data_IF_675374462903
#
_entry.id   IF_675374462903
#
_cell.length_a   1.000
_cell.length_b   1.000
_cell.length_c   1.000
_cell.angle_alpha   90.00
_cell.angle_beta   90.00
_cell.angle_gamma   90.00
#
_symmetry.space_group_name_H-M   'P 1'
#
loop_
_entity.id
_entity.type
_entity.pdbx_description
1 polymer ?
#
# COMPACT_ATOMS: atom_id res chain seq x y z
N UNK A 1 -3.74 16.66 11.10
CA UNK A 1 -3.72 15.73 9.83
C UNK A 1 -5.26 15.35 9.39
N UNK A 2 -5.96 15.93 10.61
CA UNK A 2 -7.53 15.47 10.45
C UNK A 2 -8.51 14.60 10.90
N UNK A 3 -9.29 14.25 10.31
CA UNK A 3 -9.96 12.91 10.73
C UNK A 3 -9.24 11.61 9.61
N UNK A 4 -8.42 10.69 10.74
CA UNK A 4 -8.44 9.33 10.50
C UNK A 4 -9.56 8.40 9.73
N UNK A 5 -9.66 7.96 9.02
CA UNK A 5 -10.25 6.84 8.44
C UNK A 5 -9.25 5.87 8.25
N UNK A 6 -10.03 4.48 7.99
CA UNK A 6 -9.20 2.99 7.75
C UNK A 6 -8.04 2.94 8.17
N UNK A 7 -7.54 2.92 9.46
CA UNK A 7 -7.03 3.15 9.94
C UNK A 7 -6.59 1.59 9.33
N UNK A 8 -5.10 0.94 9.02
CA UNK A 8 -4.36 0.00 9.06
C UNK A 8 -3.06 -0.03 9.90
N UNK A 9 -2.66 -1.28 10.44
CA UNK A 9 -1.23 -1.59 11.88
C UNK A 9 -0.96 -3.15 11.34
N UNK A 10 0.07 -3.11 10.95
CA UNK A 10 0.62 -4.61 10.36
C UNK A 10 2.78 -4.22 10.34
N UNK A 11 3.35 -5.68 10.81
CA UNK A 11 4.04 -5.65 10.99
C UNK A 11 4.54 -5.92 9.00
N UNK A 12 6.12 -5.72 8.99
CA UNK A 12 7.33 -5.88 7.74
C UNK A 12 8.44 -6.41 7.97
N UNK A 13 8.87 -7.47 7.26
CA UNK A 13 10.16 -8.01 7.99
C UNK A 13 11.39 -7.25 7.09
N UNK A 14 12.31 -6.82 7.83
CA UNK A 14 13.53 -6.04 7.57
C UNK A 14 14.71 -7.45 7.12
N UNK A 15 14.64 -8.46 7.14
CA UNK A 15 15.32 -9.67 7.33
C UNK A 15 14.60 -10.01 5.42
N UNK A 16 13.37 -10.61 5.56
CA UNK A 16 12.70 -11.62 4.41
C UNK A 16 12.15 -10.81 3.77
N UNK A 17 11.84 -11.30 2.48
CA UNK A 17 10.62 -10.85 1.77
C UNK A 17 9.48 -11.15 1.76
N UNK A 18 9.02 -11.74 2.76
CA UNK A 18 7.76 -12.91 2.67
C UNK A 18 7.14 -11.69 3.66
N UNK A 19 5.84 -11.35 3.52
CA UNK A 19 4.71 -11.04 4.16
C UNK A 19 4.74 -11.42 5.40
N UNK A 20 4.64 -10.97 6.89
CA UNK A 20 4.33 -11.43 8.66
C UNK A 20 2.60 -11.74 8.75
N UNK A 21 2.46 -12.14 8.99
CA UNK A 21 1.32 -12.18 10.02
C UNK A 21 0.98 -11.20 11.34
N UNK A 22 -0.20 -10.69 11.11
CA UNK A 22 -0.55 -9.30 11.49
C UNK A 22 -0.50 -9.40 13.09
N UNK A 23 0.08 -10.41 13.87
CA UNK A 23 0.26 -10.73 15.19
C UNK A 23 1.74 -11.11 15.26
N UNK A 24 2.49 -10.98 14.53
CA UNK A 24 4.11 -11.41 14.68
C UNK A 24 4.67 -10.30 15.10
N UNK A 25 5.40 -10.88 16.53
CA UNK A 25 6.36 -9.74 17.26
C UNK A 25 7.37 -10.96 17.64
N UNK A 26 8.55 -9.74 17.57
CA UNK A 26 9.56 -10.78 16.83
C UNK A 26 10.92 -9.70 16.82
N UNK A 27 12.50 -10.22 16.52
CA UNK A 27 13.30 -9.60 16.25
C UNK A 27 13.43 -8.98 14.39
N UNK A 28 13.85 -8.62 13.99
CA UNK A 28 13.91 -8.25 12.57
C UNK A 28 12.14 -8.14 11.50
N UNK A 29 11.80 -6.94 12.35
CA UNK A 29 10.67 -6.61 12.18
C UNK A 29 10.39 -5.03 12.24
N UNK A 30 9.40 -4.05 11.06
CA UNK A 30 9.22 -2.95 11.84
C UNK A 30 7.22 -2.91 11.52
N UNK A 31 6.69 -1.99 12.03
CA UNK A 31 5.83 -1.72 11.97
C UNK A 31 5.31 -0.44 11.62
N UNK A 32 4.23 -0.58 9.95
CA UNK A 32 3.55 -0.01 9.22
C UNK A 32 1.99 0.81 9.80
N UNK A 33 2.41 2.00 10.63
CA UNK A 33 0.94 2.83 10.67
C UNK A 33 0.80 3.71 9.18
N UNK A 34 -0.97 2.82 8.82
CA UNK A 34 -1.22 3.86 7.74
C UNK A 34 -2.79 4.46 8.37
N UNK A 35 -3.32 5.25 7.69
CA UNK A 35 -4.32 6.39 7.66
C UNK A 35 -4.81 7.11 6.40
N UNK A 36 -5.83 6.78 6.28
CA UNK A 36 -6.66 7.35 5.15
C UNK A 36 -7.11 8.57 5.65
N UNK A 37 -6.87 10.03 5.24
CA UNK A 37 -7.09 11.46 5.73
C UNK A 37 -8.31 11.58 5.05
N UNK A 38 -9.08 11.87 5.39
CA UNK A 38 -10.52 12.39 5.06
C UNK A 38 -10.55 13.62 4.55
N UNK A 39 -10.05 14.69 4.73
CA UNK A 39 -9.37 16.20 4.47
C UNK A 39 -9.08 16.12 3.05
N UNK A 40 -7.89 15.13 2.21
CA UNK A 40 -7.33 15.08 0.94
C UNK A 40 -7.84 14.20 0.39
N UNK A 41 -8.69 12.63 0.73
CA UNK A 41 -8.95 11.72 0.24
C UNK A 41 -7.61 11.32 -0.53
N UNK A 42 -6.20 11.17 0.27
CA UNK A 42 -4.64 10.46 0.39
C UNK A 42 -4.79 9.08 1.04
N UNK A 43 -4.32 8.28 0.97
CA UNK A 43 -4.03 7.43 2.44
C UNK A 43 -2.15 7.39 2.20
N UNK A 44 -2.04 7.89 3.37
CA UNK A 44 -0.63 7.74 4.10
C UNK A 44 -0.27 7.14 5.29
N UNK A 45 1.03 6.71 5.08
CA UNK A 45 1.63 5.30 5.97
C UNK A 45 3.03 6.01 6.25
N UNK A 46 3.43 5.57 7.83
CA UNK A 46 4.75 5.73 8.04
C UNK A 46 5.25 4.35 8.78
N UNK A 47 6.55 4.09 8.68
CA UNK A 47 7.56 3.20 9.36
C UNK A 47 7.93 3.52 10.84
N UNK A 48 7.75 2.36 11.75
CA UNK A 48 7.79 3.12 12.44
C UNK A 48 8.12 1.72 13.79
N UNK A 49 8.46 1.86 14.99
CA UNK A 49 8.72 0.82 16.11
C UNK A 49 7.30 0.66 17.27
N UNK A 50 7.18 -0.82 17.11
CA UNK A 50 6.01 -0.67 17.95
C UNK A 50 6.21 -1.50 19.98
N UNK A 51 6.02 -0.87 20.33
CA UNK A 51 6.31 -1.26 21.97
C UNK A 51 4.83 -1.60 22.20
N UNK A 52 5.16 -3.39 22.88
CA UNK A 52 3.87 -4.03 23.04
C UNK A 52 3.31 -3.88 24.85
N UNK A 53 4.35 -3.29 25.37
CA UNK A 53 3.86 -3.30 26.72
C UNK A 53 3.68 -1.92 27.50
N UNK A 54 3.76 -0.52 26.47
CA UNK A 54 3.40 0.77 26.31
C UNK A 54 2.37 1.23 25.60
N UNK A 55 1.98 -0.11 24.82
CA UNK A 55 0.99 -0.04 23.46
C UNK A 55 0.87 1.17 22.75
N UNK A 56 2.78 1.60 22.30
CA UNK A 56 2.68 2.72 21.27
C UNK A 56 3.49 2.53 20.34
N UNK A 57 3.11 3.17 19.03
CA UNK A 57 4.06 3.46 17.99
C UNK A 57 4.58 4.16 17.93
N UNK A 58 5.64 4.34 17.32
CA UNK A 58 6.47 5.70 17.17
C UNK A 58 7.41 5.32 16.08
N UNK A 59 6.90 6.65 15.32
CA UNK A 59 7.99 6.48 13.81
C UNK A 59 9.41 6.72 13.84
N UNK A 60 9.73 5.90 12.61
CA UNK A 60 11.40 6.00 12.39
C UNK A 60 11.80 7.56 12.28
N UNK A 61 10.94 7.97 11.27
CA UNK A 61 11.34 9.67 11.03
C UNK A 61 10.17 10.49 11.72
N UNK A 62 10.16 11.49 12.32
CA UNK A 62 9.06 12.57 12.48
C UNK A 62 8.21 13.57 11.70
N UNK A 63 9.59 13.65 10.71
CA UNK A 63 9.13 14.58 9.61
C UNK A 63 8.64 13.81 8.62
N UNK A 64 8.27 12.25 8.48
CA UNK A 64 7.36 11.67 7.36
C UNK A 64 6.47 10.80 8.43
N UNK A 65 5.93 11.14 9.97
CA UNK A 65 5.00 10.40 9.74
C UNK A 65 3.71 10.43 9.17
N UNK A 66 2.61 9.36 9.78
CA UNK A 66 1.56 9.55 8.93
C UNK A 66 0.48 10.23 8.82
N UNK A 67 0.08 10.79 7.88
CA UNK A 67 -0.81 11.69 7.40
C UNK A 67 0.54 13.03 6.65
N UNK A 68 1.72 13.16 6.39
CA UNK A 68 2.19 13.84 5.98
C UNK A 68 3.48 13.83 4.79
N UNK A 69 4.13 12.39 5.87
CA UNK A 69 5.13 11.50 4.74
C UNK A 69 4.73 11.31 3.78
N UNK A 70 4.90 9.58 3.55
CA UNK A 70 4.76 8.81 2.32
C UNK A 70 2.88 8.71 2.30
N UNK A 71 2.88 8.12 0.97
CA UNK A 71 1.70 7.85 0.26
C UNK A 71 1.73 6.03 -0.39
N UNK A 72 1.11 5.94 0.08
CA UNK A 72 0.60 3.73 -0.80
C UNK A 72 0.59 4.13 -2.29
N UNK A 73 0.03 5.52 -2.94
CA UNK A 73 -0.28 6.04 -4.10
C UNK A 73 -0.56 7.24 -4.16
N UNK A 74 0.07 8.27 -5.44
CA UNK A 74 0.15 9.87 -5.72
C UNK A 74 -0.77 9.64 -6.63
N UNK A 75 -1.60 8.95 -7.11
CA UNK A 75 -2.75 9.26 -7.83
C UNK A 75 -4.23 9.17 -6.92
N UNK A 76 -5.28 8.45 -7.88
CA UNK A 76 -6.51 8.52 -7.39
C UNK A 76 -6.78 7.01 -6.82
N UNK A 77 -6.38 6.81 -5.52
CA UNK A 77 -6.71 5.97 -4.47
C UNK A 77 -6.68 5.91 -2.95
N UNK A 78 -7.95 5.34 -2.46
CA UNK A 78 -8.37 5.55 -1.02
C UNK A 78 -8.55 4.27 -0.05
N UNK A 79 -9.09 4.50 1.16
CA UNK A 79 -9.51 3.48 1.95
C UNK A 79 -8.63 2.25 1.88
N UNK A 80 -7.32 2.36 1.23
CA UNK A 80 -6.91 0.62 1.42
C UNK A 80 -6.69 0.22 2.71
N UNK A 81 -6.50 -1.08 2.49
CA UNK A 81 -6.57 -1.98 3.56
C UNK A 81 -5.04 -3.27 3.38
N UNK A 82 -4.76 -3.67 4.31
CA UNK A 82 -4.24 -5.10 3.99
C UNK A 82 -4.58 -6.28 4.55
N UNK A 83 -4.06 -7.07 4.52
CA UNK A 83 -4.41 -8.42 5.18
C UNK A 83 -3.10 -9.72 4.38
N UNK A 84 -2.99 -10.56 5.53
CA UNK A 84 -1.77 -11.29 5.31
C UNK A 84 -2.36 -13.08 4.76
N UNK A 85 -1.93 -13.15 3.74
CA UNK A 85 -1.85 -14.62 2.96
C UNK A 85 -0.98 -15.39 2.99
N UNK A 86 -2.16 -16.07 4.09
CA UNK A 86 -0.82 -17.64 4.46
C UNK A 86 0.02 -18.79 3.51
N UNK A 87 -1.15 -18.56 2.30
CA UNK A 87 -0.90 -19.58 1.59
C UNK A 87 0.36 -19.49 0.60
N UNK A 88 0.56 -17.77 0.23
CA UNK A 88 1.90 -17.53 -0.23
C UNK A 88 2.58 -16.49 0.54
N UNK A 89 2.36 -16.50 1.83
CA UNK A 89 3.39 -15.81 2.58
C UNK A 89 3.81 -14.36 2.49
N UNK A 90 2.46 -13.79 2.11
CA UNK A 90 2.77 -12.49 1.46
C UNK A 90 1.55 -11.13 2.62
N UNK A 91 2.00 -10.26 2.48
CA UNK A 91 1.06 -9.22 2.69
C UNK A 91 0.23 -8.74 1.23
N UNK A 92 -1.07 -8.63 1.18
CA UNK A 92 -1.64 -8.05 -0.30
C UNK A 92 -2.36 -6.53 0.01
N UNK A 93 -2.03 -5.88 -0.37
CA UNK A 93 -2.95 -4.82 0.10
C UNK A 93 -4.34 -4.40 -1.29
N UNK A 94 -5.02 -4.09 -0.82
CA UNK A 94 -6.13 -3.48 -1.86
C UNK A 94 -6.40 -1.86 -1.41
N UNK A 95 -7.23 -1.50 -2.42
CA UNK A 95 -7.34 0.08 -2.54
C UNK A 95 -8.61 0.33 -2.93
N UNK A 96 -9.29 0.97 -3.08
CA UNK A 96 -10.17 1.59 -3.63
C UNK A 96 -10.09 2.57 -4.22
N UNK A 97 -10.43 3.09 -5.49
CA UNK A 97 -10.14 3.91 -6.91
C UNK A 97 -11.57 4.50 -7.97
N UNK A 98 -11.63 5.43 -6.90
CA UNK A 98 -13.22 6.50 -7.30
C UNK A 98 -13.20 6.99 -8.87
N UNK A 99 -14.12 7.09 -9.45
CA UNK A 99 -14.35 7.71 -10.73
C UNK A 99 -13.59 9.09 -10.67
N UNK A 100 -13.10 9.62 -11.91
CA UNK A 100 -12.26 10.93 -12.48
C UNK A 100 -13.37 11.64 -13.04
N UNK A 101 -14.67 10.84 -13.72
CA UNK A 101 -15.63 11.48 -14.52
C UNK A 101 -16.77 12.56 -13.63
N UNK A 102 -17.74 12.44 -14.67
CA UNK A 102 -19.12 13.53 -13.41
C UNK A 102 -20.11 12.09 -13.05
N UNK A 103 -20.62 12.62 -11.92
CA UNK A 103 -21.90 12.22 -11.51
C UNK A 103 -23.14 11.71 -12.59
N UNK A 104 -23.01 12.38 -13.19
CA UNK A 104 -24.18 12.02 -14.49
C UNK A 104 -23.58 11.07 -15.21
N UNK A 105 -22.52 10.90 -15.51
CA UNK A 105 -21.94 9.84 -16.17
C UNK A 105 -21.99 8.54 -15.64
N UNK A 106 -21.64 8.41 -14.32
CA UNK A 106 -22.15 7.53 -13.37
C UNK A 106 -23.29 6.50 -13.42
N UNK A 107 -24.43 7.71 -13.32
CA UNK A 107 -25.71 7.63 -13.63
C UNK A 107 -26.46 7.40 -14.51
N UNK A 108 -25.51 7.03 -15.73
CA UNK A 108 -25.86 6.47 -16.89
C UNK A 108 -25.24 5.41 -17.62
N UNK A 109 -24.00 5.19 -16.70
CA UNK A 109 -23.19 4.16 -17.23
C UNK A 109 -23.72 2.98 -16.13
N UNK A 110 -24.65 3.14 -15.09
CA UNK A 110 -25.18 2.49 -14.04
C UNK A 110 -24.69 1.79 -13.05
N UNK A 111 -23.03 2.67 -12.60
CA UNK A 111 -22.21 1.48 -12.06
C UNK A 111 -21.09 2.98 -11.89
N UNK A 112 -19.90 2.89 -10.37
CA UNK A 112 -19.32 3.77 -10.53
C UNK A 112 -17.89 2.98 -9.28
N UNK A 113 -16.58 3.36 -9.60
CA UNK A 113 -15.68 3.00 -8.95
C UNK A 113 -15.39 1.46 -9.43
N UNK A 114 -14.00 1.67 -8.72
CA UNK A 114 -13.13 -0.42 -9.04
C UNK A 114 -12.40 -0.15 -7.67
N UNK A 115 -12.04 -1.58 -7.60
CA UNK A 115 -11.02 -1.66 -7.10
C UNK A 115 -9.38 -1.94 -7.81
N UNK A 116 -8.58 -1.63 -7.28
CA UNK A 116 -7.04 -1.45 -8.27
C UNK A 116 -6.96 -3.19 -8.05
N UNK A 117 -5.65 -3.26 -8.85
CA UNK A 117 -5.25 -4.88 -8.87
C UNK A 117 -4.47 -5.11 -7.74
N UNK A 118 -4.98 -5.53 -6.64
CA UNK A 118 -4.05 -6.30 -5.35
C UNK A 118 -2.30 -6.66 -5.92
N UNK A 119 -1.98 -5.60 -4.56
CA UNK A 119 -0.53 -5.15 -4.60
C UNK A 119 0.48 -6.09 -3.43
N UNK A 120 1.34 -6.59 -3.58
CA UNK A 120 2.46 -7.27 -2.24
C UNK A 120 2.96 -6.04 -2.13
N UNK A 121 3.14 -5.72 -0.61
CA UNK A 121 3.72 -4.61 0.09
C UNK A 121 4.58 -5.44 0.85
N UNK A 122 6.09 -5.01 0.47
CA UNK A 122 7.32 -5.14 1.28
C UNK A 122 7.98 -4.15 2.03
N UNK A 123 9.20 -3.76 2.83
CA UNK A 123 9.63 -3.47 2.96
C UNK A 123 10.78 -2.81 1.94
N UNK A 124 11.43 -2.16 1.79
CA UNK A 124 12.36 -1.87 0.92
C UNK A 124 13.72 -1.60 1.80
N UNK A 125 14.43 -3.29 1.84
CA UNK A 125 15.86 -3.55 2.16
C UNK A 125 17.27 -2.16 2.07
N UNK A 126 16.90 -1.79 0.79
CA UNK A 126 18.10 -1.35 0.38
C UNK A 126 17.93 0.27 1.22
N UNK A 127 17.14 0.76 1.18
CA UNK A 127 17.04 2.15 1.27
C UNK A 127 16.68 2.35 2.92
N UNK A 128 15.39 1.48 3.50
CA UNK A 128 14.96 1.42 4.95
C UNK A 128 14.09 2.64 4.98
N UNK A 129 14.16 3.19 3.97
CA UNK A 129 12.56 4.81 4.26
C UNK A 129 11.37 4.33 3.97
N UNK A 130 11.07 3.78 2.47
CA UNK A 130 9.77 2.90 2.19
C UNK A 130 8.71 1.85 1.97
N UNK A 131 7.98 1.29 1.65
CA UNK A 131 7.71 0.69 1.07
C UNK A 131 7.87 0.27 -0.27
N UNK A 132 7.98 -0.80 -0.95
CA UNK A 132 7.82 -1.62 -2.21
C UNK A 132 6.54 -2.18 -2.14
N UNK A 133 5.68 -1.74 -3.60
CA UNK A 133 4.15 -2.16 -4.00
C UNK A 133 4.74 -3.28 -5.24
N UNK A 134 3.84 -4.36 -5.39
CA UNK A 134 4.40 -4.85 -6.72
C UNK A 134 2.48 -5.66 -7.13
N UNK A 135 2.13 -5.70 -8.56
CA UNK A 135 0.78 -6.35 -8.58
C UNK A 135 1.14 -7.91 -8.24
N UNK A 136 0.44 -8.44 -8.14
CA UNK A 136 0.18 -9.78 -7.36
C UNK A 136 0.26 -10.58 -9.09
N UNK A 137 1.68 -11.62 -9.00
CA UNK A 137 1.96 -12.36 -9.69
C UNK A 137 0.72 -12.61 -10.31
N UNK A 138 -0.16 -13.17 -9.63
CA UNK A 138 -1.74 -14.28 -10.57
C UNK A 138 -1.95 -12.87 -11.85
N UNK A 139 -2.02 -11.20 -11.90
CA UNK A 139 -2.31 -11.04 -12.64
C UNK A 139 -1.48 -11.13 -13.87
N UNK A 140 -0.66 -11.68 -14.02
CA UNK A 140 0.55 -11.98 -15.18
C UNK A 140 -0.09 -13.29 -15.75
N UNK A 141 -1.16 -14.26 -14.86
CA UNK A 141 -2.05 -15.01 -16.26
C UNK A 141 -2.80 -14.34 -17.51
N UNK A 142 -3.09 -13.55 -17.21
CA UNK A 142 -3.76 -12.78 -18.04
C UNK A 142 -3.36 -11.97 -19.39
N UNK A 143 -2.15 -12.18 -19.67
CA UNK A 143 -1.02 -11.65 -20.20
C UNK A 143 -1.33 -12.72 -21.71
N UNK A 144 -1.40 -11.63 -22.73
CA UNK A 144 -1.96 -12.96 -23.78
C UNK A 144 -0.43 -12.57 -24.98
N UNK A 145 -0.05 -13.97 -24.78
CA UNK A 145 1.29 -13.90 -25.57
C UNK A 145 2.34 -13.36 -25.16
N UNK A 146 3.66 -13.20 -25.38
CA UNK A 146 4.94 -12.61 -25.26
C UNK A 146 5.07 -11.26 -26.69
N UNK A 147 4.98 -9.80 -25.21
CA UNK A 147 4.94 -9.11 -26.09
C UNK A 147 6.56 -9.06 -27.27
N UNK A 148 6.08 -9.29 -28.66
CA UNK A 148 7.66 -8.55 -29.37
C UNK A 148 8.07 -7.63 -28.74
N UNK A 149 8.87 -7.01 -28.14
CA UNK A 149 9.49 -5.77 -27.89
C UNK A 149 10.32 -5.54 -28.26
N UNK A 150 10.27 -5.11 -29.70
CA UNK A 150 11.35 -4.24 -30.03
C UNK A 150 11.56 -3.27 -29.70
N UNK A 151 12.79 -2.97 -29.17
CA UNK A 151 13.38 -2.00 -28.57
C UNK A 151 13.06 -0.37 -28.07
N UNK A 152 12.29 -0.20 -27.46
CA UNK A 152 11.36 0.83 -26.73
C UNK A 152 12.39 2.05 -26.65
N UNK A 153 13.02 3.01 -27.32
CA UNK A 153 13.68 4.20 -26.56
C UNK A 153 13.13 4.73 -25.79
N UNK A 154 13.30 4.94 -24.44
CA UNK A 154 12.44 5.12 -23.73
C UNK A 154 13.16 6.84 -23.63
N UNK A 155 12.84 7.73 -23.98
CA UNK A 155 13.31 9.14 -23.69
C UNK A 155 12.67 9.25 -21.98
N UNK A 156 13.99 10.18 -21.50
CA UNK A 156 13.62 10.57 -20.04
C UNK A 156 12.59 11.39 -20.14
N UNK A 157 11.53 11.32 -18.75
CA UNK A 157 10.24 12.14 -18.67
C UNK A 157 10.87 13.81 -17.95
#
# INVERSE_FOLDING_TARGET
TGMWECVDFYPVSTVDSNGLDTSYNGPGIEHVLKASLDDNKQDHYAIGTYDPVKNKWTPDNPELDCGIGLRLDYGKYYASKTFYDPKEQRRVLWGWVGETDSESADLQKGWSSVQSIPRTVLYDKKTGTHLLQWPVKEIESLRAGDPIVKQVNLQPG
#
